data_IF_167857769093
#
_entry.id   IF_167857769093
#
_cell.length_a   1.000
_cell.length_b   1.000
_cell.length_c   1.000
_cell.angle_alpha   90.00
_cell.angle_beta   90.00
_cell.angle_gamma   90.00
#
_symmetry.space_group_name_H-M   'P 1'
#
loop_
_entity.id
_entity.type
_entity.pdbx_description
1 polymer ?
#
# COMPACT_ATOMS: atom_id res chain seq x y z
N UNK A 1 -47.40 -44.60 10.46
CA UNK A 1 -47.65 -43.74 9.53
C UNK A 1 -45.85 -43.12 9.61
N UNK A 2 -45.23 -43.37 8.07
CA UNK A 2 -43.85 -43.68 7.95
C UNK A 2 -43.68 -42.39 7.37
N UNK A 3 -42.82 -41.55 8.14
CA UNK A 3 -42.42 -40.21 7.64
C UNK A 3 -41.09 -39.72 7.63
N UNK A 4 -40.12 -39.13 6.92
CA UNK A 4 -39.00 -39.67 6.49
C UNK A 4 -37.63 -39.01 7.53
N UNK A 5 -36.47 -40.17 7.29
CA UNK A 5 -35.15 -39.84 7.92
C UNK A 5 -34.38 -38.75 6.61
N UNK A 6 -34.16 -37.75 7.09
CA UNK A 6 -33.55 -36.55 6.68
C UNK A 6 -31.87 -37.27 6.91
N UNK A 7 -31.24 -37.97 6.12
CA UNK A 7 -29.47 -37.71 6.14
C UNK A 7 -29.30 -36.61 5.55
N UNK A 8 -28.68 -35.44 6.31
CA UNK A 8 -28.04 -34.45 5.84
C UNK A 8 -26.48 -35.23 5.58
N UNK A 9 -26.28 -35.39 4.21
CA UNK A 9 -25.39 -35.40 3.84
C UNK A 9 -24.50 -33.92 3.79
N UNK A 10 -23.65 -32.96 4.32
CA UNK A 10 -22.78 -31.86 4.19
C UNK A 10 -21.39 -32.16 3.48
N UNK A 11 -21.05 -32.19 2.23
CA UNK A 11 -19.85 -32.66 1.41
C UNK A 11 -18.95 -31.81 2.60
N UNK A 12 -17.51 -32.51 2.73
CA UNK A 12 -16.29 -32.14 2.99
C UNK A 12 -15.90 -31.22 2.11
N UNK A 13 -16.15 -29.58 2.36
CA UNK A 13 -15.17 -28.73 1.31
C UNK A 13 -13.60 -28.93 1.67
N UNK A 14 -13.00 -29.70 0.77
CA UNK A 14 -11.61 -29.17 1.50
C UNK A 14 -11.37 -28.03 0.72
N UNK A 15 -11.05 -27.17 1.90
CA UNK A 15 -10.92 -25.93 1.90
C UNK A 15 -9.28 -25.69 1.11
N UNK A 16 -9.31 -25.77 -0.15
CA UNK A 16 -8.74 -24.59 -1.16
C UNK A 16 -8.95 -22.89 -0.70
N UNK A 17 -9.14 -22.46 0.44
CA UNK A 17 -9.30 -21.06 0.71
C UNK A 17 -8.72 -19.93 0.08
N UNK A 18 -9.70 -19.17 -0.25
CA UNK A 18 -9.29 -17.97 -0.84
C UNK A 18 -8.39 -17.12 -0.34
N UNK A 19 -6.94 -16.56 -1.66
CA UNK A 19 -5.65 -15.80 -1.14
C UNK A 19 -6.18 -14.31 -0.61
N UNK A 20 -6.10 -14.22 0.11
CA UNK A 20 -6.75 -12.97 0.95
C UNK A 20 -5.15 -12.61 0.57
N UNK A 21 -4.90 -11.66 -0.38
CA UNK A 21 -3.67 -10.25 0.02
C UNK A 21 -3.34 -9.82 1.40
N UNK A 22 -2.67 -10.27 2.14
CA UNK A 22 -1.92 -9.15 2.71
C UNK A 22 -2.05 -7.96 2.75
N UNK A 23 -2.49 -7.04 2.12
CA UNK A 23 -1.78 -5.29 0.89
C UNK A 23 -0.06 -5.43 1.51
N UNK A 24 0.85 -5.64 1.12
CA UNK A 24 1.63 -4.90 1.18
C UNK A 24 1.66 -3.22 1.08
N UNK A 25 2.17 -2.59 1.96
CA UNK A 25 2.28 -0.99 1.13
C UNK A 25 3.76 -0.56 0.64
N UNK A 26 3.97 -1.03 -0.52
CA UNK A 26 4.74 -0.40 -1.31
C UNK A 26 4.86 0.91 -1.19
N UNK A 27 6.04 0.94 -0.73
CA UNK A 27 6.52 2.45 0.29
C UNK A 27 5.65 3.27 0.87
N UNK A 28 6.48 3.69 2.02
CA UNK A 28 5.47 4.27 3.37
C UNK A 28 6.25 5.56 3.12
N UNK A 29 5.73 5.95 2.29
CA UNK A 29 6.37 7.37 1.66
C UNK A 29 5.19 8.56 3.08
N UNK A 30 5.64 8.81 3.70
CA UNK A 30 5.64 9.96 4.95
C UNK A 30 5.10 11.02 4.44
N UNK A 31 3.99 11.58 4.47
CA UNK A 31 3.81 13.05 4.00
C UNK A 31 4.50 13.93 5.20
N UNK A 32 5.06 15.03 4.38
CA UNK A 32 5.59 16.02 5.51
C UNK A 32 4.29 16.48 6.64
N UNK A 33 4.89 16.42 8.07
CA UNK A 33 3.89 17.77 8.65
C UNK A 33 3.57 18.90 7.77
N UNK A 34 2.75 19.33 8.62
CA UNK A 34 1.81 20.56 7.67
C UNK A 34 2.99 22.04 8.56
N UNK A 35 3.08 23.14 7.60
CA UNK A 35 4.23 23.87 8.24
C UNK A 35 3.76 24.52 9.15
N UNK A 36 4.71 25.33 9.80
CA UNK A 36 4.29 26.22 10.85
C UNK A 36 4.25 27.85 10.45
N UNK A 37 2.70 27.73 10.26
CA UNK A 37 2.30 29.54 10.05
C UNK A 37 3.12 30.57 10.78
N UNK A 38 2.72 30.29 12.07
CA UNK A 38 2.47 30.80 13.02
C UNK A 38 3.62 31.34 13.76
N UNK A 39 4.16 32.53 13.96
CA UNK A 39 5.74 32.93 14.24
C UNK A 39 5.72 32.90 15.82
N UNK A 40 4.60 32.72 16.36
CA UNK A 40 5.27 32.70 18.02
C UNK A 40 5.23 30.72 18.81
N UNK A 41 4.40 30.07 17.58
CA UNK A 41 5.13 28.72 17.21
C UNK A 41 6.32 28.61 16.90
N UNK A 42 6.96 29.13 15.98
CA UNK A 42 8.20 29.10 15.36
C UNK A 42 9.54 29.65 16.59
N UNK A 43 8.99 30.56 17.16
CA UNK A 43 9.72 31.30 18.59
C UNK A 43 9.51 30.29 19.79
N UNK A 44 8.94 29.91 19.77
CA UNK A 44 8.86 28.41 20.86
C UNK A 44 10.12 27.40 20.18
N UNK A 45 9.80 26.87 19.38
CA UNK A 45 10.29 25.98 18.59
C UNK A 45 11.99 26.71 18.12
N UNK A 46 11.88 27.51 18.48
CA UNK A 46 13.51 27.98 18.32
C UNK A 46 13.98 28.01 16.56
N UNK A 47 13.20 28.10 15.46
CA UNK A 47 12.95 28.15 14.15
C UNK A 47 12.83 29.56 13.33
N UNK A 48 13.68 29.60 13.16
CA UNK A 48 13.24 30.69 11.87
C UNK A 48 12.82 30.47 10.99
N UNK A 49 11.99 31.62 10.25
CA UNK A 49 11.00 31.03 8.94
C UNK A 49 11.67 30.35 7.96
N UNK A 50 12.93 30.99 8.07
CA UNK A 50 13.69 30.58 6.60
C UNK A 50 14.14 29.29 6.74
N UNK A 51 13.95 28.46 8.35
CA UNK A 51 14.63 27.14 8.43
C UNK A 51 13.51 26.17 8.09
N UNK A 52 12.42 27.13 8.76
CA UNK A 52 10.35 26.11 8.21
C UNK A 52 10.60 26.22 6.92
N UNK A 53 10.87 26.96 6.26
CA UNK A 53 10.40 26.90 4.96
C UNK A 53 11.41 25.83 3.97
N UNK A 54 13.18 25.40 4.58
CA UNK A 54 13.98 24.69 4.22
C UNK A 54 13.12 23.43 4.46
N UNK A 55 13.20 23.49 5.66
CA UNK A 55 12.41 21.90 6.60
C UNK A 55 11.29 21.10 5.85
N UNK A 56 10.03 22.12 5.68
CA UNK A 56 8.86 21.74 5.01
C UNK A 56 9.16 21.32 3.42
N UNK A 57 10.13 22.04 2.55
CA UNK A 57 9.61 21.86 1.35
C UNK A 57 10.97 20.43 0.54
N UNK A 58 12.22 20.32 1.98
CA UNK A 58 12.73 18.99 1.90
C UNK A 58 12.02 18.01 2.28
N UNK A 59 11.10 18.00 3.08
CA UNK A 59 10.12 16.81 3.52
C UNK A 59 9.22 16.88 2.15
N UNK A 60 8.52 17.49 1.66
CA UNK A 60 7.88 17.35 1.04
C UNK A 60 8.59 17.17 -0.38
N UNK A 61 9.97 17.27 -1.02
CA UNK A 61 10.50 16.83 -1.92
C UNK A 61 10.73 15.02 -1.57
N UNK A 62 11.32 14.92 -0.39
CA UNK A 62 11.56 13.67 -0.34
C UNK A 62 10.53 12.54 -0.20
N UNK A 63 8.62 13.08 0.00
CA UNK A 63 7.90 12.34 -0.06
C UNK A 63 7.63 12.32 -1.39
N UNK A 64 7.72 13.44 -2.55
CA UNK A 64 7.27 13.26 -3.95
C UNK A 64 8.36 12.33 -4.85
N UNK A 65 9.99 12.19 -4.35
CA UNK A 65 10.66 11.11 -4.60
C UNK A 65 10.09 9.39 -4.00
N UNK A 66 9.55 9.22 -2.98
CA UNK A 66 9.20 8.41 -2.74
C UNK A 66 8.26 7.70 -3.28
N UNK A 67 7.30 8.71 -3.94
CA UNK A 67 5.87 8.37 -4.30
C UNK A 67 6.86 7.69 -5.61
N UNK A 68 7.19 8.43 -6.61
CA UNK A 68 7.65 8.31 -7.78
C UNK A 68 8.52 6.71 -8.06
N UNK A 69 9.49 6.71 -6.71
CA UNK A 69 10.12 4.87 -6.81
C UNK A 69 8.65 4.00 -6.60
N UNK A 70 8.16 4.24 -5.75
CA UNK A 70 6.76 3.34 -5.63
C UNK A 70 6.24 3.10 -6.81
N UNK A 71 5.63 3.81 -7.74
CA UNK A 71 5.74 3.98 -9.00
C UNK A 71 6.35 2.80 -9.40
N UNK A 72 7.33 3.33 -10.05
CA UNK A 72 8.15 2.37 -10.84
C UNK A 72 8.72 0.92 -10.34
N UNK A 73 8.66 0.70 -8.73
CA UNK A 73 8.80 -0.20 -8.43
C UNK A 73 7.34 -0.96 -8.72
N UNK A 74 6.05 -0.62 -8.33
CA UNK A 74 5.23 -1.41 -8.47
C UNK A 74 4.62 -1.86 -9.72
N UNK A 75 5.14 -0.78 -11.08
CA UNK A 75 5.15 -1.10 -12.78
C UNK A 75 6.01 -2.16 -13.39
N UNK A 76 7.61 -2.06 -12.58
CA UNK A 76 8.24 -3.31 -12.95
C UNK A 76 7.97 -4.65 -12.19
N UNK A 77 7.21 -4.87 -11.11
CA UNK A 77 6.47 -5.90 -10.65
C UNK A 77 5.60 -6.50 -11.35
N UNK A 78 4.51 -5.62 -11.97
CA UNK A 78 3.58 -5.55 -12.56
C UNK A 78 3.71 -6.72 -13.57
N UNK A 79 5.02 -6.02 -14.68
CA UNK A 79 5.51 -6.43 -15.79
C UNK A 79 6.32 -7.69 -15.70
N UNK A 80 6.73 -8.06 -14.87
CA UNK A 80 7.40 -9.63 -14.68
C UNK A 80 6.33 -10.51 -14.40
N UNK A 81 5.33 -10.27 -13.69
CA UNK A 81 4.02 -10.70 -13.67
C UNK A 81 2.92 -11.21 -14.89
N UNK A 82 2.79 -10.18 -15.33
CA UNK A 82 2.64 -10.16 -16.77
C UNK A 82 3.22 -11.42 -17.51
N UNK A 83 4.37 -11.22 -17.71
CA UNK A 83 5.15 -11.79 -18.63
C UNK A 83 5.01 -13.38 -18.23
N UNK A 84 5.24 -13.55 -16.65
CA UNK A 84 5.15 -15.07 -16.16
C UNK A 84 3.75 -15.95 -16.50
N UNK A 85 2.94 -14.89 -16.13
CA UNK A 85 1.37 -15.26 -17.06
C UNK A 85 0.88 -15.82 -18.85
N UNK A 86 1.76 -14.47 -19.03
CA UNK A 86 1.85 -14.83 -20.67
C UNK A 86 2.29 -16.15 -21.51
N UNK A 87 3.54 -16.35 -20.34
CA UNK A 87 4.08 -17.69 -20.81
C UNK A 87 3.52 -18.75 -20.46
N UNK A 88 3.03 -18.86 -18.79
CA UNK A 88 1.76 -19.69 -18.44
C UNK A 88 0.54 -20.24 -19.12
N UNK A 89 0.05 -19.16 -19.75
CA UNK A 89 -1.21 -19.38 -20.81
C UNK A 89 -1.47 -19.58 -22.18
N UNK A 90 -0.49 -19.26 -22.69
CA UNK A 90 0.10 -19.14 -23.93
C UNK A 90 1.04 -20.32 -24.44
N UNK A 91 1.54 -21.13 -23.52
CA UNK A 91 2.21 -22.66 -23.57
C UNK A 91 0.96 -23.77 -23.44
N UNK A 92 0.01 -23.52 -23.45
CA UNK A 92 -1.55 -24.35 -23.63
C UNK A 92 -1.99 -24.57 -24.92
#
# INVERSE_FOLDING_TARGET
MIGPLAVIALVQVASSGPYIPAPQVLHLCVPPADPIEDQATLERHGIEEREEYIRYFNDLNAYLLCLQKSQTDIIQQSNVWHERYKEKFLSE
#
